data_IF_912050994590
#
_entry.id   IF_912050994590
#
_cell.length_a   1.000
_cell.length_b   1.000
_cell.length_c   1.000
_cell.angle_alpha   90.00
_cell.angle_beta   90.00
_cell.angle_gamma   90.00
#
_symmetry.space_group_name_H-M   'P 1'
#
loop_
_entity.id
_entity.type
_entity.pdbx_description
1 polymer ?
#
# COMPACT_ATOMS: atom_id res chain seq x y z
N UNK A 1 28.11 15.08 8.63
CA UNK A 1 26.62 14.71 9.41
C UNK A 1 26.49 15.69 10.18
N UNK A 2 25.75 16.04 10.44
CA UNK A 2 25.01 17.36 11.59
C UNK A 2 23.71 17.49 11.97
N UNK A 3 23.26 17.87 13.35
CA UNK A 3 22.06 17.79 13.54
C UNK A 3 22.13 20.08 12.78
N UNK A 4 23.18 20.77 12.91
CA UNK A 4 23.15 22.31 12.73
C UNK A 4 23.00 22.53 11.23
N UNK A 5 21.39 22.34 10.92
CA UNK A 5 21.00 22.52 9.56
C UNK A 5 20.71 24.09 9.44
N UNK A 6 21.38 24.69 8.35
CA UNK A 6 20.55 25.94 8.53
C UNK A 6 19.23 25.92 7.28
N UNK A 7 18.92 27.34 8.06
CA UNK A 7 17.34 27.76 7.55
C UNK A 7 16.21 26.53 8.12
N UNK A 8 16.54 25.60 8.88
CA UNK A 8 15.54 24.54 9.61
C UNK A 8 14.95 24.97 10.62
N UNK A 9 13.47 24.44 10.57
CA UNK A 9 12.71 24.83 12.34
C UNK A 9 13.30 23.75 13.07
N UNK A 10 13.21 24.11 14.56
CA UNK A 10 13.55 23.29 15.52
C UNK A 10 12.45 21.79 15.16
N UNK A 11 11.02 22.31 14.75
CA UNK A 11 10.37 21.15 14.45
C UNK A 11 10.69 20.11 12.99
N UNK A 12 11.27 20.32 13.00
CA UNK A 12 11.79 19.62 11.55
C UNK A 12 13.30 18.94 12.00
N UNK A 13 13.83 19.23 13.15
CA UNK A 13 14.55 18.77 14.13
C UNK A 13 14.33 18.00 15.16
N UNK A 14 13.20 17.75 15.39
CA UNK A 14 12.30 17.26 16.96
C UNK A 14 12.80 15.52 16.57
N UNK A 15 12.83 14.97 15.67
CA UNK A 15 13.33 13.42 15.06
C UNK A 15 14.70 13.03 15.42
N UNK A 16 15.34 14.02 15.19
CA UNK A 16 16.96 13.85 14.74
C UNK A 16 17.42 13.57 16.12
N UNK A 17 17.97 12.95 16.49
CA UNK A 17 19.58 13.19 17.66
C UNK A 17 20.64 13.85 17.10
N UNK A 18 21.19 14.08 18.45
CA UNK A 18 22.36 15.29 18.31
C UNK A 18 23.55 14.85 17.36
N UNK A 19 23.39 13.74 16.33
CA UNK A 19 24.39 13.46 15.53
C UNK A 19 23.80 13.89 14.25
N UNK A 20 22.69 14.45 14.15
CA UNK A 20 21.60 14.57 12.96
C UNK A 20 21.07 13.06 12.57
N UNK A 21 20.48 12.22 13.15
CA UNK A 21 20.43 11.07 12.09
C UNK A 21 18.87 10.55 13.34
N UNK A 22 17.80 10.21 12.31
CA UNK A 22 16.48 10.04 12.78
C UNK A 22 16.38 8.96 13.96
N UNK A 23 15.96 8.95 14.47
CA UNK A 23 15.66 7.25 15.80
C UNK A 23 15.06 6.70 15.30
N UNK A 24 15.17 4.97 15.53
CA UNK A 24 14.28 4.14 15.58
C UNK A 24 12.85 4.06 16.13
N UNK A 25 11.89 3.89 15.17
CA UNK A 25 10.57 4.14 15.84
C UNK A 25 9.91 5.69 15.68
N UNK A 26 10.58 6.57 15.13
CA UNK A 26 9.92 7.78 14.75
C UNK A 26 9.34 7.65 13.52
N UNK A 27 8.07 8.44 13.65
CA UNK A 27 6.79 8.44 12.80
C UNK A 27 7.53 9.72 11.94
N UNK A 28 7.54 9.47 10.53
CA UNK A 28 7.77 10.49 9.06
C UNK A 28 7.08 10.68 8.06
N UNK A 29 7.10 11.28 7.45
CA UNK A 29 6.10 12.15 6.88
C UNK A 29 6.86 12.64 5.70
N UNK A 30 6.09 12.83 4.56
CA UNK A 30 6.86 13.34 3.32
C UNK A 30 7.77 15.01 3.50
N UNK A 31 8.92 14.70 2.88
CA UNK A 31 9.72 16.21 3.32
C UNK A 31 10.21 16.11 4.85
N UNK A 32 10.48 15.27 5.69
CA UNK A 32 11.02 15.18 7.07
C UNK A 32 12.48 14.83 7.01
N UNK A 33 13.21 15.45 7.67
CA UNK A 33 15.01 14.98 7.82
C UNK A 33 14.94 14.27 7.60
N UNK A 34 15.83 12.93 7.48
CA UNK A 34 15.85 11.26 8.01
C UNK A 34 17.62 11.67 8.58
N UNK A 35 18.22 12.32 7.72
CA UNK A 35 20.01 12.46 7.89
C UNK A 35 20.46 13.94 7.47
N UNK A 36 20.67 14.56 8.51
CA UNK A 36 21.30 16.05 8.77
C UNK A 36 22.60 15.90 8.05
N UNK A 37 22.81 16.63 6.55
CA UNK A 37 24.11 16.52 5.84
C UNK A 37 24.10 18.12 5.34
N UNK A 38 25.04 18.61 5.76
CA UNK A 38 25.68 19.51 5.23
C UNK A 38 26.81 19.74 4.45
N UNK A 39 26.90 20.92 3.02
CA UNK A 39 27.73 20.69 2.46
C UNK A 39 28.40 21.87 2.44
N UNK A 40 29.90 22.18 2.54
CA UNK A 40 30.25 23.71 2.59
C UNK A 40 29.81 24.28 1.30
N UNK A 41 29.47 25.89 0.84
CA UNK A 41 29.38 26.09 -0.07
C UNK A 41 30.11 27.62 -0.36
N UNK A 42 30.37 27.31 -1.65
CA UNK A 42 31.93 28.05 -1.96
C UNK A 42 31.01 29.08 -1.60
N UNK A 43 32.14 30.70 -1.77
CA UNK A 43 31.82 31.91 -1.55
C UNK A 43 31.32 32.41 -2.58
N UNK A 44 29.63 32.45 -2.53
CA UNK A 44 29.29 32.99 -3.85
C UNK A 44 29.15 34.81 -3.28
N UNK A 45 29.60 35.62 -4.43
CA UNK A 45 29.19 37.28 -4.49
C UNK A 45 27.58 37.01 -4.10
N UNK A 46 27.59 37.93 -3.16
CA UNK A 46 25.87 37.88 -3.18
C UNK A 46 25.40 39.29 -3.73
N UNK A 47 23.86 39.74 -4.33
CA UNK A 47 23.45 41.08 -5.38
C UNK A 47 23.88 42.00 -4.56
N UNK A 48 23.40 43.18 -4.62
CA UNK A 48 23.01 44.18 -4.07
C UNK A 48 21.85 44.42 -2.97
N UNK A 49 20.93 43.47 -3.30
CA UNK A 49 19.86 43.30 -2.77
C UNK A 49 19.92 42.39 -1.52
N UNK A 50 20.56 41.58 -1.79
CA UNK A 50 20.93 40.41 -0.78
C UNK A 50 21.75 41.24 0.51
N UNK A 51 23.20 41.70 -0.26
CA UNK A 51 23.79 42.60 0.53
C UNK A 51 23.05 43.43 1.71
N UNK A 52 21.74 43.97 1.04
CA UNK A 52 21.45 45.41 1.97
C UNK A 52 20.36 44.49 2.76
N UNK A 53 19.61 43.34 2.51
CA UNK A 53 18.94 42.00 3.22
C UNK A 53 19.69 41.42 4.44
N UNK A 54 21.04 41.59 4.53
CA UNK A 54 22.42 41.09 5.06
C UNK A 54 22.49 42.11 6.19
N UNK A 55 22.38 43.58 5.63
CA UNK A 55 22.31 44.43 6.75
C UNK A 55 21.64 44.97 7.44
N UNK A 56 20.33 44.54 6.65
CA UNK A 56 19.39 44.90 7.89
C UNK A 56 18.78 43.59 8.76
N UNK A 57 18.42 42.74 8.38
CA UNK A 57 18.96 41.36 9.61
C UNK A 57 19.68 41.03 10.38
N UNK A 58 21.02 41.00 10.06
CA UNK A 58 22.29 41.16 10.72
C UNK A 58 22.32 39.20 10.53
N UNK A 59 21.62 38.53 10.03
CA UNK A 59 22.41 37.42 9.25
C UNK A 59 23.43 37.16 8.85
N UNK A 60 24.11 35.96 9.14
CA UNK A 60 25.64 35.63 8.63
C UNK A 60 25.12 34.83 7.19
N UNK A 61 25.45 35.03 6.36
CA UNK A 61 25.32 34.31 5.54
C UNK A 61 26.61 32.92 5.93
N UNK A 62 25.30 31.48 5.75
CA UNK A 62 25.80 30.31 6.55
C UNK A 62 26.43 30.06 5.52
N UNK A 63 28.17 29.58 5.49
CA UNK A 63 29.64 28.99 4.46
C UNK A 63 28.43 27.50 4.00
N UNK A 64 27.51 27.12 4.59
CA UNK A 64 27.18 25.65 4.60
C UNK A 64 25.47 25.83 3.73
N UNK A 65 25.55 24.41 2.98
CA UNK A 65 24.66 24.33 1.80
C UNK A 65 23.66 22.86 2.83
N UNK A 66 22.39 22.95 2.82
CA UNK A 66 21.44 21.83 3.15
C UNK A 66 21.59 20.99 1.82
N UNK A 67 21.98 19.48 2.68
CA UNK A 67 21.90 18.93 1.42
C UNK A 67 21.57 17.17 2.08
N UNK A 68 20.57 17.00 3.31
CA UNK A 68 20.51 16.45 3.99
C UNK A 68 19.13 15.28 3.16
N UNK A 69 19.39 14.23 3.59
CA UNK A 69 18.59 13.12 3.82
C UNK A 69 17.07 13.55 3.93
N UNK A 70 15.71 12.91 2.97
CA UNK A 70 14.43 14.11 3.13
C UNK A 70 13.75 12.48 3.21
N UNK A 71 12.73 12.36 3.94
CA UNK A 71 11.80 11.37 3.28
C UNK A 71 11.18 11.77 1.93
N UNK A 72 11.33 10.76 0.79
CA UNK A 72 10.53 10.94 -0.65
C UNK A 72 9.24 11.51 -0.79
N UNK A 73 9.17 12.18 -1.61
CA UNK A 73 7.60 12.36 -1.86
C UNK A 73 6.26 11.29 -2.20
N UNK A 74 5.45 11.35 -1.13
CA UNK A 74 4.31 10.25 -1.31
C UNK A 74 4.63 9.33 -0.39
N UNK A 75 6.23 8.93 0.47
CA UNK A 75 6.53 7.85 1.21
C UNK A 75 6.35 8.93 2.64
N UNK A 76 6.38 7.40 2.90
CA UNK A 76 6.42 8.49 5.00
C UNK A 76 5.84 6.57 5.85
N UNK A 77 5.94 6.80 6.88
CA UNK A 77 5.74 5.65 7.95
C UNK A 77 6.64 5.65 9.14
N UNK A 78 6.97 4.43 9.84
CA UNK A 78 7.54 4.15 10.49
C UNK A 78 9.17 3.85 10.45
N UNK A 79 10.36 4.72 11.32
CA UNK A 79 11.80 4.08 11.14
C UNK A 79 11.37 3.00 11.84
N UNK A 80 12.38 2.21 10.84
CA UNK A 80 12.23 0.43 11.53
C UNK A 80 13.72 0.52 11.94
N UNK A 81 14.51 1.04 11.06
CA UNK A 81 15.95 0.34 11.86
C UNK A 81 16.80 1.71 11.08
N UNK A 82 18.19 1.88 11.64
CA UNK A 82 19.19 2.81 11.10
C UNK A 82 20.26 1.86 11.13
N UNK A 83 21.15 2.27 10.10
CA UNK A 83 22.25 1.23 9.66
C UNK A 83 23.36 2.33 9.42
N UNK A 84 24.25 2.59 10.10
CA UNK A 84 25.39 3.05 10.01
C UNK A 84 26.80 2.44 9.97
N UNK A 85 27.20 3.06 8.51
CA UNK A 85 28.63 1.98 8.13
C UNK A 85 29.60 3.17 8.39
N UNK A 86 30.70 3.04 8.52
CA UNK A 86 31.87 3.98 9.02
C UNK A 86 33.07 3.56 8.26
N UNK A 87 33.96 3.92 7.47
CA UNK A 87 34.87 3.95 6.29
C UNK A 87 36.36 3.45 7.93
N UNK A 88 36.31 4.37 8.74
CA UNK A 88 37.48 4.23 9.93
C UNK A 88 37.32 2.73 10.84
N UNK A 89 36.12 1.82 10.82
CA UNK A 89 35.74 0.82 11.55
C UNK A 89 35.89 -0.76 10.42
N UNK A 90 36.23 -0.05 9.50
CA UNK A 90 37.02 -1.51 8.66
C UNK A 90 35.43 -2.04 7.79
N UNK A 91 34.89 -1.20 7.09
CA UNK A 91 33.94 -1.61 6.44
C UNK A 91 34.59 -1.21 4.79
N UNK A 92 34.91 -2.11 4.66
CA UNK A 92 35.29 -2.50 3.08
C UNK A 92 34.42 -2.13 1.68
N UNK A 93 33.40 -2.45 2.26
CA UNK A 93 32.52 -2.13 1.40
C UNK A 93 31.80 -0.81 0.70
N UNK A 94 32.27 -0.03 1.07
CA UNK A 94 32.05 1.64 0.96
C UNK A 94 33.09 1.80 0.03
N UNK A 95 32.68 2.55 -1.19
CA UNK A 95 32.81 3.37 -2.83
C UNK A 95 33.52 4.30 -2.36
N UNK A 96 34.50 4.98 -2.76
CA UNK A 96 35.93 5.37 -2.60
C UNK A 96 35.55 7.01 -2.55
N UNK A 97 36.01 7.79 -1.54
CA UNK A 97 35.07 9.04 -1.36
C UNK A 97 34.12 9.12 -0.32
N UNK A 98 33.53 7.69 0.13
CA UNK A 98 32.72 8.19 0.83
C UNK A 98 33.17 7.77 2.46
N UNK A 99 32.79 8.47 3.50
CA UNK A 99 33.68 8.21 4.51
C UNK A 99 32.39 7.77 5.35
N UNK A 100 31.51 7.90 5.44
CA UNK A 100 30.24 7.23 6.56
C UNK A 100 28.79 7.09 5.90
N UNK A 101 28.41 6.05 5.63
CA UNK A 101 27.55 5.98 4.89
C UNK A 101 25.83 5.63 6.07
N UNK A 102 24.78 6.10 5.57
CA UNK A 102 23.94 6.14 6.71
C UNK A 102 22.63 5.63 5.77
N UNK A 103 21.78 4.30 6.05
CA UNK A 103 20.82 3.90 5.45
C UNK A 103 19.58 3.93 6.52
N UNK A 104 18.40 4.72 6.66
CA UNK A 104 17.23 4.17 6.81
C UNK A 104 16.27 3.26 6.25
N UNK A 105 15.81 2.38 6.92
CA UNK A 105 14.37 1.41 6.74
C UNK A 105 13.12 2.03 7.16
N UNK A 106 12.24 2.63 6.39
CA UNK A 106 11.18 2.89 6.78
C UNK A 106 10.48 2.06 6.47
N UNK A 107 9.55 1.27 7.28
CA UNK A 107 7.91 0.83 6.86
C UNK A 107 6.80 1.48 7.09
N UNK A 108 6.31 1.27 5.96
CA UNK A 108 5.07 2.04 5.14
C UNK A 108 3.90 0.72 5.22
N UNK A 109 2.74 1.45 6.08
CA UNK A 109 1.25 0.75 6.26
C UNK A 109 0.78 1.44 4.89
N UNK A 110 0.43 0.62 3.88
CA UNK A 110 -0.20 0.68 2.88
C UNK A 110 -2.16 0.60 2.62
N UNK A 111 -2.74 0.96 3.15
CA UNK A 111 -4.12 0.37 2.61
C UNK A 111 -4.86 0.32 1.49
N UNK A 112 -5.95 -0.52 0.98
CA UNK A 112 -6.01 -0.68 -0.58
C UNK A 112 -6.85 0.89 -1.07
N UNK A 113 -6.33 1.54 -1.92
CA UNK A 113 -7.05 2.54 -2.50
C UNK A 113 -7.62 2.72 -3.56
N UNK A 114 -8.43 3.17 -3.96
CA UNK A 114 -8.80 3.58 -5.44
C UNK A 114 -7.83 3.55 -6.62
N UNK A 115 -7.58 3.31 -7.53
CA UNK A 115 -6.35 3.25 -8.61
C UNK A 115 -5.48 1.77 -7.99
N UNK A 116 -5.74 1.06 -6.70
CA UNK A 116 -5.23 -0.32 -6.52
C UNK A 116 -5.34 -1.31 -7.91
N UNK A 117 -4.67 -2.06 -8.10
CA UNK A 117 -4.73 -3.43 -9.21
C UNK A 117 -4.84 -4.45 -8.27
N UNK A 118 -5.84 -5.16 -9.03
CA UNK A 118 -6.50 -6.17 -8.02
C UNK A 118 -6.66 -7.52 -9.00
N UNK A 119 -5.97 -8.62 -8.65
CA UNK A 119 -6.28 -10.00 -9.82
C UNK A 119 -7.00 -10.80 -8.70
N UNK A 120 -7.32 -11.48 -9.61
CA UNK A 120 -7.96 -13.08 -9.18
C UNK A 120 -6.31 -14.58 -9.92
N UNK A 121 -6.77 -15.65 -9.96
CA UNK A 121 -6.09 -16.95 -10.04
C UNK A 121 -6.32 -16.99 -10.90
N UNK A 122 -7.34 -16.31 -12.46
CA UNK A 122 -8.17 -17.47 -13.28
C UNK A 122 -7.42 -15.64 -14.38
N UNK A 123 -6.37 -15.21 -14.28
CA UNK A 123 -5.93 -14.14 -14.66
C UNK A 123 -7.09 -12.72 -14.93
N UNK A 124 -8.16 -12.94 -14.14
CA UNK A 124 -9.18 -11.53 -14.08
C UNK A 124 -8.31 -10.69 -13.59
N UNK A 125 -8.38 -9.67 -14.15
CA UNK A 125 -7.61 -8.13 -13.33
C UNK A 125 -8.51 -7.31 -13.55
N UNK A 126 -8.62 -6.38 -12.41
CA UNK A 126 -9.13 -5.44 -12.11
C UNK A 126 -8.81 -3.98 -11.53
N UNK A 127 -9.07 -2.72 -11.29
CA UNK A 127 -8.39 -1.62 -10.67
C UNK A 127 -9.97 -1.31 -10.18
N UNK A 128 -9.19 -1.35 -8.56
CA UNK A 128 -10.64 -0.29 -7.70
C UNK A 128 -10.96 0.78 -8.47
N UNK A 129 -12.50 0.81 -8.97
CA UNK A 129 -13.25 1.89 -8.93
C UNK A 129 -13.41 3.00 -8.41
N UNK A 130 -14.07 2.24 -7.01
CA UNK A 130 -14.87 2.60 -6.41
C UNK A 130 -14.74 1.53 -4.63
N UNK A 131 -14.64 2.65 -3.49
CA UNK A 131 -15.33 1.79 -2.19
C UNK A 131 -16.03 2.51 -1.86
N UNK A 132 -16.89 1.75 -1.29
CA UNK A 132 -18.45 2.13 -1.24
C UNK A 132 -18.35 1.55 0.43
N UNK A 133 -19.15 2.30 1.26
CA UNK A 133 -19.60 1.73 2.50
C UNK A 133 -20.27 0.17 2.17
N UNK A 134 -20.72 0.00 3.64
CA UNK A 134 -21.14 -1.30 3.78
C UNK A 134 -22.97 -1.03 3.51
N UNK A 135 -23.19 -0.02 3.76
CA UNK A 135 -24.25 0.01 3.67
C UNK A 135 -25.29 0.15 2.62
N UNK A 136 -24.59 0.79 1.45
CA UNK A 136 -24.30 1.09 0.05
C UNK A 136 -24.40 -0.31 -0.49
N UNK A 137 -23.99 -1.77 -0.33
CA UNK A 137 -23.33 -3.03 -0.86
C UNK A 137 -24.43 -3.70 -1.17
N UNK A 138 -24.63 -4.61 -2.24
CA UNK A 138 -25.83 -5.35 -2.09
C UNK A 138 -25.65 -6.42 -0.54
N UNK A 139 -26.85 -6.69 -0.60
CA UNK A 139 -26.95 -8.08 0.56
C UNK A 139 -27.39 -9.15 0.41
N UNK A 140 -26.98 -10.32 0.98
CA UNK A 140 -27.59 -11.80 1.03
C UNK A 140 -29.01 -11.85 2.12
N UNK A 141 -29.68 -12.56 1.28
CA UNK A 141 -31.18 -12.88 2.14
C UNK A 141 -31.29 -12.95 3.46
N UNK A 142 -29.84 -13.27 4.08
CA UNK A 142 -29.26 -13.41 5.47
C UNK A 142 -29.01 -12.13 5.68
N UNK A 143 -28.50 -10.98 5.29
CA UNK A 143 -28.29 -9.30 5.81
C UNK A 143 -26.64 -9.41 5.23
N UNK A 144 -25.84 -10.12 5.00
CA UNK A 144 -24.72 -10.36 4.37
C UNK A 144 -24.67 -9.50 3.48
N UNK A 145 -23.68 -8.05 3.85
CA UNK A 145 -23.00 -7.56 2.33
C UNK A 145 -22.13 -8.45 1.68
N UNK A 146 -22.20 -7.84 0.21
CA UNK A 146 -20.96 -8.01 -0.48
C UNK A 146 -19.61 -7.61 -0.44
N UNK A 147 -18.90 -7.95 -0.15
CA UNK A 147 -17.44 -7.31 0.02
C UNK A 147 -16.66 -6.86 -1.51
N UNK A 148 -17.42 -7.47 -2.96
CA UNK A 148 -16.58 -7.18 -4.11
C UNK A 148 -17.64 -7.71 -5.54
N UNK A 149 -17.71 -6.58 -6.29
CA UNK A 149 -18.67 -6.63 -7.18
C UNK A 149 -17.99 -7.07 -8.80
N UNK A 150 -17.72 -8.19 -9.45
CA UNK A 150 -17.35 -7.92 -10.72
C UNK A 150 -18.07 -7.94 -11.80
N UNK A 151 -17.73 -7.38 -12.72
CA UNK A 151 -18.29 -7.17 -14.00
C UNK A 151 -18.55 -8.88 -14.56
N UNK A 152 -19.76 -9.23 -14.82
CA UNK A 152 -19.90 -10.91 -15.88
C UNK A 152 -19.29 -10.85 -17.09
N UNK A 153 -19.36 -9.76 -17.74
CA UNK A 153 -19.27 -9.59 -19.17
C UNK A 153 -17.55 -9.76 -19.34
N UNK A 154 -16.85 -10.03 -18.30
CA UNK A 154 -15.30 -10.15 -18.27
C UNK A 154 -14.92 -11.58 -18.59
N UNK A 155 -16.11 -12.17 -18.24
CA UNK A 155 -15.49 -13.79 -17.96
C UNK A 155 -16.10 -14.67 -19.26
N UNK A 156 -16.82 -14.53 -20.17
CA UNK A 156 -17.79 -14.88 -21.80
C UNK A 156 -16.41 -14.71 -22.69
N UNK A 157 -15.53 -13.45 -22.49
CA UNK A 157 -14.89 -12.80 -23.60
C UNK A 157 -13.45 -13.51 -23.42
N UNK A 158 -13.42 -13.80 -22.47
CA UNK A 158 -11.82 -14.41 -21.99
C UNK A 158 -11.72 -15.68 -21.79
N UNK A 159 -13.18 -16.83 -21.40
CA UNK A 159 -13.42 -17.90 -21.38
C UNK A 159 -12.62 -18.72 -20.11
N UNK A 160 -12.14 -17.65 -18.99
CA UNK A 160 -11.71 -17.94 -17.78
C UNK A 160 -12.67 -18.39 -16.87
N UNK A 161 -13.68 -19.64 -17.47
CA UNK A 161 -14.58 -20.07 -16.57
C UNK A 161 -14.36 -20.66 -15.47
N UNK A 162 -13.33 -21.30 -15.23
CA UNK A 162 -12.52 -21.77 -13.52
C UNK A 162 -12.77 -20.39 -12.53
N UNK A 163 -12.90 -19.45 -13.06
CA UNK A 163 -13.43 -18.28 -11.66
C UNK A 163 -14.60 -18.93 -10.81
N UNK A 164 -15.80 -19.17 -11.95
CA UNK A 164 -16.84 -19.29 -11.41
C UNK A 164 -17.21 -20.47 -10.53
N UNK A 165 -16.47 -21.25 -11.19
CA UNK A 165 -16.42 -22.97 -10.90
C UNK A 165 -15.87 -22.52 -9.10
N UNK A 166 -14.73 -21.64 -8.99
CA UNK A 166 -14.09 -21.46 -7.98
C UNK A 166 -14.76 -20.69 -6.92
N UNK A 167 -15.76 -19.67 -7.90
CA UNK A 167 -16.67 -18.78 -6.63
C UNK A 167 -17.41 -19.80 -6.07
N UNK A 168 -18.21 -20.49 -6.95
CA UNK A 168 -19.63 -21.75 -6.51
C UNK A 168 -18.68 -22.83 -5.71
N UNK A 169 -17.79 -23.59 -5.79
CA UNK A 169 -17.34 -24.38 -4.73
C UNK A 169 -16.46 -23.66 -3.35
N UNK A 170 -16.13 -22.19 -3.87
CA UNK A 170 -15.68 -21.94 -2.33
C UNK A 170 -16.70 -21.57 -1.62
N UNK A 171 -18.08 -20.76 -1.75
CA UNK A 171 -19.22 -20.66 -1.14
C UNK A 171 -19.87 -21.96 -0.69
N UNK A 172 -19.73 -23.24 -1.08
CA UNK A 172 -20.26 -24.08 -0.94
C UNK A 172 -19.39 -24.55 0.47
N UNK A 173 -18.54 -24.29 0.14
CA UNK A 173 -17.04 -24.81 1.15
C UNK A 173 -16.91 -24.16 3.21
N UNK A 174 -17.67 -22.96 2.22
CA UNK A 174 -17.60 -21.72 3.22
C UNK A 174 -18.86 -22.13 4.37
N UNK A 175 -19.83 -22.36 3.37
CA UNK A 175 -21.06 -23.10 4.20
C UNK A 175 -20.66 -24.77 5.11
N UNK A 176 -20.20 -25.44 4.12
CA UNK A 176 -20.57 -26.96 4.70
C UNK A 176 -19.03 -26.58 6.07
N UNK A 177 -18.29 -25.16 5.87
CA UNK A 177 -17.08 -25.47 6.72
C UNK A 177 -15.93 -26.32 6.71
N UNK A 178 -15.36 -26.55 5.03
CA UNK A 178 -14.98 -27.69 4.71
C UNK A 178 -13.38 -26.98 3.94
N UNK A 179 -12.26 -27.26 4.10
CA UNK A 179 -11.51 -27.17 2.96
C UNK A 179 -11.28 -28.29 1.85
N UNK A 180 -11.46 -27.18 0.42
CA UNK A 180 -11.51 -27.72 -0.72
C UNK A 180 -9.85 -27.62 -1.47
N UNK A 181 -9.52 -29.14 -1.67
CA UNK A 181 -8.45 -28.80 -2.79
C UNK A 181 -8.32 -29.38 -4.09
N UNK A 182 -8.04 -28.70 -5.24
CA UNK A 182 -8.82 -29.64 -6.52
C UNK A 182 -7.01 -29.16 -7.24
N UNK A 183 -6.41 -30.14 -7.41
CA UNK A 183 -5.20 -30.70 -8.09
C UNK A 183 -5.07 -29.98 -9.36
N UNK A 184 -3.88 -29.63 -10.13
CA UNK A 184 -3.89 -29.09 -11.41
C UNK A 184 -4.36 -30.68 -12.28
N UNK A 185 -4.92 -30.09 -13.19
CA UNK A 185 -5.65 -31.54 -14.30
C UNK A 185 -6.29 -32.68 -13.86
N UNK A 186 -6.12 -32.87 -12.29
CA UNK A 186 -7.19 -33.86 -11.73
C UNK A 186 -8.01 -33.19 -10.66
N UNK A 187 -8.28 -32.36 -10.93
CA UNK A 187 -9.31 -31.56 -10.30
C UNK A 187 -10.91 -31.94 -9.95
N UNK A 188 -11.81 -31.18 -9.34
CA UNK A 188 -13.02 -31.52 -8.72
C UNK A 188 -13.59 -31.06 -10.49
N UNK A 189 -14.67 -32.31 -10.73
CA UNK A 189 -15.34 -31.89 -11.93
C UNK A 189 -16.54 -31.19 -11.81
N UNK A 190 -17.31 -31.15 -12.62
CA UNK A 190 -18.78 -30.13 -13.00
C UNK A 190 -19.85 -31.39 -11.90
N UNK A 191 -19.63 -32.38 -11.98
CA UNK A 191 -20.41 -33.24 -11.20
C UNK A 191 -20.42 -33.03 -9.68
N UNK A 192 -18.85 -33.11 -9.17
CA UNK A 192 -18.46 -32.50 -7.87
C UNK A 192 -18.69 -31.08 -7.33
N UNK A 193 -18.55 -30.67 -8.31
CA UNK A 193 -19.05 -29.37 -8.12
C UNK A 193 -20.76 -29.05 -7.44
N UNK A 194 -21.19 -29.08 -8.27
CA UNK A 194 -22.50 -29.45 -8.53
C UNK A 194 -23.31 -30.54 -7.12
N UNK A 195 -22.45 -31.45 -6.78
CA UNK A 195 -23.39 -31.85 -5.82
C UNK A 195 -23.00 -31.51 -4.35
N UNK A 196 -21.41 -30.68 -4.17
CA UNK A 196 -20.99 -29.78 -2.89
C UNK A 196 -22.17 -28.73 -2.68
N UNK A 197 -22.36 -28.12 -4.06
CA UNK A 197 -23.54 -27.27 -4.17
C UNK A 197 -24.88 -28.01 -3.16
N UNK A 198 -25.38 -28.57 -3.90
CA UNK A 198 -26.57 -29.22 -3.48
C UNK A 198 -26.14 -29.49 -1.73
N UNK A 199 -24.77 -30.03 -1.46
CA UNK A 199 -24.85 -30.69 0.17
C UNK A 199 -24.65 -29.48 1.26
N UNK A 200 -23.95 -28.27 0.29
CA UNK A 200 -24.36 -26.88 1.22
C UNK A 200 -25.38 -26.35 1.06
N UNK A 201 -26.74 -26.70 0.83
CA UNK A 201 -27.90 -26.37 1.01
C UNK A 201 -28.30 -25.18 0.12
N UNK A 202 -27.57 -24.91 -0.88
CA UNK A 202 -27.64 -23.88 -2.27
C UNK A 202 -27.90 -24.24 -3.27
N UNK A 203 -28.65 -23.07 -4.02
CA UNK A 203 -29.47 -23.27 -5.73
C UNK A 203 -28.55 -24.22 -6.14
N UNK A 204 -29.24 -24.97 -7.23
CA UNK A 204 -28.73 -25.87 -8.43
C UNK A 204 -27.98 -24.99 -9.44
N UNK A 205 -28.77 -23.91 -9.75
CA UNK A 205 -27.54 -22.58 -10.66
C UNK A 205 -26.45 -21.86 -9.83
N UNK A 206 -26.22 -22.11 -8.52
CA UNK A 206 -25.01 -21.52 -7.92
C UNK A 206 -25.68 -19.85 -7.68
N UNK A 207 -27.09 -19.30 -7.53
CA UNK A 207 -27.24 -18.09 -7.51
C UNK A 207 -28.17 -17.88 -6.27
N UNK A 208 -28.40 -16.59 -5.54
CA UNK A 208 -29.20 -16.37 -5.26
C UNK A 208 -29.97 -15.21 -5.69
N UNK A 209 -30.65 -14.63 -4.87
CA UNK A 209 -31.22 -13.11 -5.24
C UNK A 209 -30.49 -12.12 -4.01
N UNK A 210 -30.35 -11.15 -4.49
CA UNK A 210 -29.42 -10.17 -3.76
C UNK A 210 -30.75 -8.96 -3.55
N UNK A 211 -30.47 -8.27 -2.48
CA UNK A 211 -30.90 -6.58 -2.59
C UNK A 211 -30.52 -5.85 -2.48
N UNK A 212 -30.35 -4.43 -2.99
CA UNK A 212 -29.67 -3.34 -3.10
C UNK A 212 -29.93 -3.13 -1.71
N UNK A 213 -28.53 -2.36 -1.26
CA UNK A 213 -27.91 -1.68 0.10
C UNK A 213 -29.04 -0.01 0.28
N UNK A 214 -29.24 0.75 -0.84
CA UNK A 214 -29.60 1.85 -0.84
C UNK A 214 -31.25 1.47 -0.91
N UNK A 215 -31.88 0.49 -1.32
CA UNK A 215 -33.22 1.00 -1.27
C UNK A 215 -34.09 0.25 -0.80
N UNK A 216 -33.50 -1.24 -0.51
CA UNK A 216 -33.66 -2.70 0.47
C UNK A 216 -34.88 -3.20 -1.13
N UNK A 217 -34.73 -2.93 -2.05
CA UNK A 217 -35.66 -3.50 -3.16
C UNK A 217 -34.89 -4.99 -3.42
N UNK A 218 -35.24 -6.17 -4.11
CA UNK A 218 -34.38 -6.93 -4.65
C UNK A 218 -34.22 -6.48 -6.08
N UNK A 219 -33.31 -7.21 -6.53
CA UNK A 219 -32.68 -7.47 -8.18
C UNK A 219 -33.47 -8.36 -8.73
N UNK A 220 -33.99 -7.92 -9.84
CA UNK A 220 -34.76 -8.54 -11.14
C UNK A 220 -34.51 -10.08 -10.83
N UNK A 221 -33.11 -10.30 -11.01
CA UNK A 221 -32.25 -11.22 -11.85
C UNK A 221 -31.29 -11.84 -10.21
N UNK A 222 -31.87 -13.42 -10.13
CA UNK A 222 -30.35 -13.73 -9.45
C UNK A 222 -29.65 -13.77 -10.06
N UNK A 223 -28.56 -13.62 -8.87
CA UNK A 223 -27.10 -12.97 -9.39
C UNK A 223 -26.10 -14.31 -8.63
N UNK A 224 -25.42 -14.74 -9.35
CA UNK A 224 -24.03 -15.57 -8.64
C UNK A 224 -23.26 -15.12 -7.52
N UNK A 225 -23.13 -15.43 -6.80
CA UNK A 225 -22.11 -15.08 -5.36
C UNK A 225 -21.49 -16.26 -4.79
N UNK A 226 -20.20 -16.12 -4.30
CA UNK A 226 -19.69 -16.81 -3.54
C UNK A 226 -18.27 -16.50 -3.10
N UNK A 227 -17.50 -16.84 -2.92
CA UNK A 227 -16.13 -16.77 -2.06
C UNK A 227 -15.11 -17.28 -3.39
N UNK A 228 -14.17 -16.11 -4.00
CA UNK A 228 -12.89 -16.18 -4.86
C UNK A 228 -12.03 -15.89 -4.45
N UNK A 229 -10.69 -16.27 -4.50
CA UNK A 229 -9.64 -16.40 -3.83
C UNK A 229 -8.26 -14.79 -4.70
N UNK A 230 -8.77 -13.52 -4.20
CA UNK A 230 -8.16 -11.86 -4.72
C UNK A 230 -6.82 -11.84 -4.45
N UNK A 231 -6.22 -11.10 -5.73
CA UNK A 231 -4.70 -11.13 -5.19
C UNK A 231 -4.38 -9.68 -4.95
#
# INVERSE_FOLDING_TARGET
>A
ITRDIPNVSDNALKNLDDRGIVYVGAEVNDGDILVGKVTPKGVTELTAEERLLHAIFGEKAREVRDTSLRVPHGAGGIVLDVKVFNREEGDDTLAPGVNQLVRVYIVQKRKIHVGDKMCGRHGNKGVISKIVPEEDMPYLPDGTPIDIMLNPLGVPSRMNIGQVLELHLGMAAKNLGIHVASPVFDGANDDDVWSTIEEAGMARDGKTVLYDGRTGEPFDNRISVGVMYML
#
